data_IF_031376538767
#
_entry.id   IF_031376538767
#
_cell.length_a   1.000
_cell.length_b   1.000
_cell.length_c   1.000
_cell.angle_alpha   90.00
_cell.angle_beta   90.00
_cell.angle_gamma   90.00
#
_symmetry.space_group_name_H-M   'P 1'
#
loop_
_entity.id
_entity.type
_entity.pdbx_description
1 polymer ?
#
# COMPACT_ATOMS: atom_id res chain seq x y z
N UNK A 1 6.81 12.18 48.87
CA UNK A 1 6.13 13.00 47.84
C UNK A 1 6.95 13.09 47.04
N UNK A 2 6.66 12.23 45.96
CA UNK A 2 7.19 12.76 44.46
C UNK A 2 6.36 12.59 43.55
N UNK A 3 5.32 13.47 42.76
CA UNK A 3 4.13 13.66 41.77
C UNK A 3 4.91 13.10 40.79
N UNK A 4 3.38 12.00 40.34
CA UNK A 4 3.62 11.04 39.05
C UNK A 4 2.16 12.31 38.09
N UNK A 5 3.58 13.22 37.35
CA UNK A 5 2.31 14.07 36.04
C UNK A 5 1.86 12.81 35.15
N UNK A 6 0.90 12.61 35.40
CA UNK A 6 0.07 11.80 34.55
C UNK A 6 0.01 13.01 32.82
N UNK A 7 1.04 13.20 32.25
CA UNK A 7 0.29 13.52 30.85
C UNK A 7 -0.51 12.94 29.77
N UNK A 8 -1.88 13.07 30.33
CA UNK A 8 -3.05 12.97 29.65
C UNK A 8 -2.37 13.29 27.76
N UNK A 9 -2.54 11.77 27.05
CA UNK A 9 -2.30 11.87 25.52
C UNK A 9 -3.72 12.30 24.89
N UNK A 10 -4.66 12.91 25.20
CA UNK A 10 -5.66 13.97 24.62
C UNK A 10 -5.85 14.02 23.75
N UNK A 11 -5.05 13.46 22.38
CA UNK A 11 -4.80 14.23 20.93
C UNK A 11 -5.70 13.42 19.56
N UNK A 12 -6.64 13.76 19.76
CA UNK A 12 -7.46 13.52 18.49
C UNK A 12 -6.02 13.58 17.09
N UNK A 13 -5.40 12.98 16.92
CA UNK A 13 -4.86 13.40 15.93
C UNK A 13 -5.13 13.03 14.53
N UNK A 14 -6.26 13.32 13.86
CA UNK A 14 -6.95 13.34 12.82
C UNK A 14 -5.86 14.56 11.77
N UNK A 15 -4.75 14.11 10.85
CA UNK A 15 -3.84 14.90 10.44
C UNK A 15 -4.99 15.02 8.76
N UNK A 16 -4.93 16.18 8.29
CA UNK A 16 -5.76 16.39 7.39
C UNK A 16 -5.32 15.68 5.89
N UNK A 17 -7.15 15.06 5.42
CA UNK A 17 -6.73 14.31 4.68
C UNK A 17 -5.89 14.57 3.15
N UNK A 18 -5.61 13.97 2.62
CA UNK A 18 -4.79 13.85 1.19
C UNK A 18 -6.36 13.85 -0.02
N UNK A 19 -5.87 15.51 -0.50
CA UNK A 19 -7.00 15.14 -1.93
C UNK A 19 -6.72 15.82 -2.94
N UNK A 20 -7.12 15.63 -4.00
CA UNK A 20 -6.95 16.25 -5.60
C UNK A 20 -6.95 17.70 -5.08
N UNK A 21 -6.33 18.75 -6.02
CA UNK A 21 -6.75 20.03 -6.17
C UNK A 21 -8.07 20.64 -6.57
N UNK A 22 -8.87 19.93 -7.50
CA UNK A 22 -10.09 20.40 -7.92
C UNK A 22 -11.13 19.30 -7.22
N UNK A 23 -12.48 19.56 -6.79
CA UNK A 23 -13.52 18.52 -6.53
C UNK A 23 -13.62 17.24 -7.41
N UNK A 24 -13.38 16.29 -6.88
CA UNK A 24 -13.39 14.91 -7.87
C UNK A 24 -15.08 14.55 -8.27
N UNK A 25 -15.09 14.86 -9.30
CA UNK A 25 -16.49 14.52 -9.81
C UNK A 25 -16.79 13.06 -10.05
N UNK A 26 -18.33 12.83 -9.63
CA UNK A 26 -19.11 11.15 -9.09
C UNK A 26 -19.05 10.43 -10.38
N UNK A 27 -18.12 9.29 -10.77
CA UNK A 27 -18.30 8.51 -11.80
C UNK A 27 -19.06 7.75 -11.89
N UNK A 28 -19.54 7.06 -12.77
CA UNK A 28 -20.48 6.32 -13.01
C UNK A 28 -19.97 5.42 -14.31
N UNK A 29 -20.27 4.22 -14.14
CA UNK A 29 -20.61 2.77 -14.96
C UNK A 29 -19.02 2.09 -14.51
N UNK A 30 -18.76 1.19 -15.88
CA UNK A 30 -17.26 0.41 -15.49
C UNK A 30 -15.98 0.93 -15.21
N UNK A 31 -14.83 0.82 -13.89
CA UNK A 31 -14.17 0.89 -13.71
C UNK A 31 -12.84 1.85 -15.05
N UNK A 32 -12.63 0.95 -16.54
CA UNK A 32 -11.98 1.39 -17.61
C UNK A 32 -12.45 2.61 -18.27
N UNK A 33 -13.62 3.07 -17.98
CA UNK A 33 -14.55 4.53 -18.69
C UNK A 33 -13.97 5.32 -17.57
N UNK A 34 -14.53 5.13 -15.96
CA UNK A 34 -13.81 6.06 -15.14
C UNK A 34 -12.66 6.42 -15.41
N UNK A 35 -11.52 5.77 -15.12
CA UNK A 35 -10.36 5.70 -15.26
C UNK A 35 -9.85 6.58 -16.43
N UNK A 36 -10.61 6.11 -17.69
CA UNK A 36 -10.24 7.26 -18.81
C UNK A 36 -10.12 8.32 -18.43
N UNK A 37 -11.83 8.58 -17.99
CA UNK A 37 -12.03 10.77 -17.55
C UNK A 37 -11.07 11.33 -16.65
N UNK A 38 -10.53 10.46 -15.88
CA UNK A 38 -9.60 10.41 -14.50
C UNK A 38 -8.47 10.79 -15.02
N UNK A 39 -7.93 10.26 -15.99
CA UNK A 39 -6.57 10.50 -16.38
C UNK A 39 -6.70 11.67 -17.54
N UNK A 40 -7.67 12.08 -18.14
CA UNK A 40 -8.03 13.15 -19.19
C UNK A 40 -8.02 14.32 -18.09
N UNK A 41 -9.12 14.02 -17.00
CA UNK A 41 -9.51 15.50 -16.70
C UNK A 41 -8.42 15.42 -15.37
N UNK A 42 -7.63 14.99 -14.93
CA UNK A 42 -7.22 15.20 -13.35
C UNK A 42 -5.35 15.03 -13.33
N UNK A 43 -5.14 13.90 -14.76
CA UNK A 43 -3.81 13.92 -14.84
C UNK A 43 -2.85 14.54 -16.11
N UNK A 44 -1.65 14.94 -16.21
CA UNK A 44 -0.89 15.31 -17.29
C UNK A 44 0.18 14.61 -17.49
N UNK A 45 -0.28 14.45 -19.09
CA UNK A 45 0.80 13.89 -19.69
C UNK A 45 2.58 13.85 -19.10
N UNK A 46 3.61 12.97 -19.02
CA UNK A 46 4.52 13.13 -18.11
C UNK A 46 5.83 14.02 -19.78
N UNK A 47 6.08 15.07 -19.73
CA UNK A 47 6.27 15.80 -20.58
C UNK A 47 8.20 15.26 -20.81
N UNK A 48 9.07 14.75 -19.62
CA UNK A 48 10.22 13.64 -19.55
C UNK A 48 10.69 13.04 -20.86
N UNK A 49 11.88 12.23 -20.60
CA UNK A 49 12.05 11.24 -21.47
C UNK A 49 10.87 10.08 -21.48
N UNK A 50 10.82 9.42 -22.51
CA UNK A 50 9.78 8.15 -22.55
C UNK A 50 10.07 7.52 -21.80
N UNK A 51 9.42 6.17 -20.65
CA UNK A 51 9.88 5.30 -20.41
C UNK A 51 10.66 4.43 -21.30
N UNK A 52 11.91 3.83 -20.27
CA UNK A 52 12.94 3.20 -21.11
C UNK A 52 12.46 1.81 -21.33
N UNK A 53 10.91 1.25 -20.87
CA UNK A 53 9.74 0.11 -21.42
C UNK A 53 8.85 1.13 -22.00
N UNK A 54 8.91 0.48 -23.51
CA UNK A 54 8.02 0.59 -24.68
C UNK A 54 6.41 0.52 -24.34
N UNK A 55 6.35 -0.19 -23.34
CA UNK A 55 4.90 -0.10 -22.84
C UNK A 55 4.17 -0.13 -21.35
N UNK A 56 5.11 1.18 -21.10
CA UNK A 56 4.67 1.81 -19.69
C UNK A 56 4.55 3.62 -19.92
N UNK A 57 3.18 3.94 -20.19
CA UNK A 57 3.02 5.42 -19.90
C UNK A 57 3.07 5.58 -18.44
N UNK A 58 3.35 7.48 -18.49
CA UNK A 58 3.10 7.92 -16.91
C UNK A 58 2.22 9.45 -17.07
N UNK A 59 1.47 9.47 -16.06
CA UNK A 59 0.45 10.51 -16.29
C UNK A 59 1.11 10.85 -14.61
N UNK A 60 1.04 12.72 -14.47
CA UNK A 60 1.07 13.08 -13.02
C UNK A 60 0.06 13.79 -12.70
N UNK A 61 0.04 13.54 -11.46
CA UNK A 61 -0.97 15.15 -10.70
C UNK A 61 -0.41 15.39 -9.27
N UNK A 62 -1.00 16.31 -9.06
CA UNK A 62 0.03 17.07 -7.40
C UNK A 62 -1.31 16.95 -6.43
N UNK A 63 -1.75 16.09 -5.66
CA UNK A 63 -2.15 15.84 -4.13
C UNK A 63 -2.17 17.35 -3.05
N UNK A 64 -3.45 17.05 -2.40
CA UNK A 64 -2.72 18.27 -1.15
C UNK A 64 -3.28 17.43 -0.12
N UNK A 65 -2.35 17.56 1.14
CA UNK A 65 -2.42 17.67 2.49
C UNK A 65 -2.20 18.53 3.05
N UNK A 66 -2.83 19.26 3.86
CA UNK A 66 -2.81 20.58 3.94
C UNK A 66 -2.16 21.67 3.32
N UNK A 67 -1.08 22.14 3.98
CA UNK A 67 -0.61 23.13 3.01
C UNK A 67 0.72 22.07 2.18
N UNK A 68 0.44 21.15 2.19
CA UNK A 68 1.85 20.45 1.50
C UNK A 68 1.28 19.96 0.11
N UNK A 69 1.98 19.59 -0.69
CA UNK A 69 2.01 19.30 -2.06
C UNK A 69 2.74 17.87 -2.11
N UNK A 70 1.81 16.42 -2.69
CA UNK A 70 2.08 15.46 -2.66
C UNK A 70 2.07 15.19 -4.17
N UNK A 71 3.04 14.26 -4.63
CA UNK A 71 2.93 13.83 -6.52
C UNK A 71 2.33 12.88 -6.39
N UNK A 72 1.38 12.44 -7.27
CA UNK A 72 0.62 11.39 -7.22
C UNK A 72 1.11 11.01 -8.65
N UNK A 73 1.81 10.01 -9.08
CA UNK A 73 2.40 9.15 -10.47
C UNK A 73 1.39 8.31 -10.66
N UNK A 74 1.10 8.00 -12.18
CA UNK A 74 -0.26 7.03 -12.29
C UNK A 74 0.64 6.17 -13.46
N UNK A 75 1.22 4.91 -13.33
CA UNK A 75 1.95 4.27 -14.35
C UNK A 75 0.84 3.59 -14.91
N UNK A 76 0.75 3.36 -16.44
CA UNK A 76 -0.36 2.66 -17.22
C UNK A 76 0.83 2.00 -18.07
N UNK A 77 0.48 0.72 -17.54
CA UNK A 77 1.45 -0.85 -18.02
C UNK A 77 0.80 -1.28 -18.79
N UNK A 78 1.24 -1.58 -19.93
CA UNK A 78 0.97 -2.44 -21.17
C UNK A 78 1.22 -3.60 -21.01
N UNK A 79 0.37 -5.10 -20.65
CA UNK A 79 1.14 -6.34 -20.34
C UNK A 79 0.99 -7.18 -22.02
N UNK A 80 2.21 -7.41 -21.89
CA UNK A 80 2.03 -8.47 -23.93
C UNK A 80 2.69 -9.24 -23.75
N UNK A 81 3.78 -9.58 -22.53
CA UNK A 81 4.40 -10.75 -22.52
C UNK A 81 3.19 -11.77 -21.66
N UNK A 82 3.28 -13.33 -22.26
CA UNK A 82 2.71 -13.99 -21.44
C UNK A 82 3.11 -14.65 -19.72
N UNK A 83 4.35 -14.11 -19.77
CA UNK A 83 4.96 -14.31 -18.35
C UNK A 83 4.24 -13.74 -17.32
N UNK A 84 4.41 -12.07 -18.28
CA UNK A 84 3.92 -11.19 -17.13
C UNK A 84 2.29 -10.75 -17.35
N UNK A 85 1.88 -11.97 -17.84
CA UNK A 85 -0.10 -11.74 -18.46
C UNK A 85 -0.55 -11.81 -16.87
N UNK A 86 -0.01 -13.08 -15.59
CA UNK A 86 -0.55 -13.39 -14.46
C UNK A 86 -0.45 -12.12 -13.55
N UNK A 87 -1.20 -11.87 -12.57
CA UNK A 87 -0.79 -10.97 -11.76
C UNK A 87 -0.83 -12.25 -10.24
N UNK A 88 0.48 -12.09 -9.58
CA UNK A 88 1.06 -12.47 -8.38
C UNK A 88 -0.06 -12.48 -7.46
N UNK A 89 -0.97 -11.21 -7.45
CA UNK A 89 -1.51 -10.76 -6.33
C UNK A 89 -2.46 -11.48 -6.67
N UNK A 90 -3.57 -11.61 -7.66
CA UNK A 90 -4.34 -11.95 -8.16
C UNK A 90 -4.53 -13.71 -7.97
N UNK A 91 -3.49 -13.96 -8.18
CA UNK A 91 -3.33 -15.97 -8.12
C UNK A 91 -3.15 -16.29 -6.48
N UNK A 92 -2.39 -15.09 -5.51
CA UNK A 92 -2.78 -15.35 -4.25
C UNK A 92 -4.11 -15.21 -3.80
N UNK A 93 -4.92 -14.35 -3.96
CA UNK A 93 -6.28 -14.08 -3.72
C UNK A 93 -7.40 -14.92 -4.30
N UNK A 94 -6.75 -15.49 -5.38
CA UNK A 94 -7.67 -16.90 -6.07
C UNK A 94 -8.15 -16.13 -7.09
N UNK A 95 -8.29 -14.88 -7.53
CA UNK A 95 -8.98 -13.68 -8.33
C UNK A 95 -8.13 -14.52 -10.19
N UNK A 96 -7.19 -15.63 -10.35
CA UNK A 96 -6.57 -15.90 -11.64
C UNK A 96 -7.85 -16.52 -12.81
N UNK A 97 -8.83 -16.65 -12.20
CA UNK A 97 -10.16 -16.95 -12.98
C UNK A 97 -10.28 -15.31 -13.76
N UNK A 98 -10.09 -14.78 -13.75
CA UNK A 98 -10.54 -13.44 -14.45
C UNK A 98 -9.16 -13.14 -15.38
N UNK A 99 -9.46 -13.49 -17.04
CA UNK A 99 -8.87 -12.99 -17.52
C UNK A 99 -8.19 -11.89 -17.55
N UNK A 100 -6.21 -11.97 -17.72
CA UNK A 100 -5.66 -11.09 -17.22
C UNK A 100 -6.08 -9.89 -18.13
N UNK A 101 -6.57 -7.97 -17.31
CA UNK A 101 -5.80 -7.56 -17.67
C UNK A 101 -5.48 -7.01 -18.52
N UNK A 102 -4.93 -6.88 -19.89
CA UNK A 102 -2.97 -6.23 -20.50
C UNK A 102 -3.01 -5.04 -20.12
N UNK A 103 -4.03 -4.14 -19.29
CA UNK A 103 -3.45 -2.79 -18.98
C UNK A 103 -3.73 -2.78 -17.22
N UNK A 104 -2.47 -2.55 -16.92
CA UNK A 104 -2.93 -2.46 -15.09
C UNK A 104 -2.36 -0.72 -14.86
N UNK A 105 -2.70 -0.09 -14.21
CA UNK A 105 -2.93 1.01 -13.63
C UNK A 105 -2.17 1.30 -11.78
N UNK A 106 -0.78 2.00 -12.09
CA UNK A 106 -0.22 1.85 -10.59
C UNK A 106 -0.17 3.16 -10.31
N UNK A 107 -0.81 3.45 -8.82
CA UNK A 107 -0.90 4.41 -8.64
C UNK A 107 0.07 4.57 -7.24
N UNK A 108 1.12 5.38 -7.48
CA UNK A 108 2.36 5.49 -6.77
C UNK A 108 2.62 7.13 -5.62
N UNK A 109 2.75 7.23 -4.73
CA UNK A 109 3.19 8.40 -4.03
C UNK A 109 4.82 8.20 -3.41
N UNK A 110 5.60 8.92 -4.12
CA UNK A 110 7.10 8.52 -4.33
C UNK A 110 7.39 8.73 -2.11
N UNK A 111 8.06 8.82 -1.72
CA UNK A 111 8.39 9.18 -0.86
C UNK A 111 9.58 10.55 -0.70
N UNK A 112 10.13 10.57 -2.40
CA UNK A 112 11.09 12.09 -2.51
C UNK A 112 10.70 12.79 -3.76
N UNK A 113 11.04 13.42 -3.96
CA UNK A 113 10.48 14.28 -5.55
C UNK A 113 11.58 13.78 -6.36
N UNK A 114 12.17 12.53 -6.87
CA UNK A 114 13.16 12.48 -8.10
C UNK A 114 12.91 13.47 -9.24
N UNK A 115 13.79 13.86 -9.53
CA UNK A 115 13.69 14.67 -10.77
C UNK A 115 13.48 13.42 -12.57
N UNK A 116 13.90 12.37 -11.97
CA UNK A 116 13.54 11.20 -12.58
C UNK A 116 12.69 10.54 -12.86
N UNK A 117 11.08 10.40 -12.83
CA UNK A 117 10.10 9.45 -12.56
C UNK A 117 10.73 8.01 -12.72
N UNK A 118 11.38 7.33 -13.62
CA UNK A 118 11.70 5.92 -14.15
C UNK A 118 13.03 5.55 -13.33
N UNK A 119 13.51 6.26 -13.10
CA UNK A 119 14.81 6.09 -12.18
C UNK A 119 14.77 6.30 -10.41
N UNK A 120 13.47 5.63 -9.96
CA UNK A 120 12.64 5.40 -8.57
C UNK A 120 14.22 5.32 -8.14
N UNK A 121 14.93 5.71 -7.35
CA UNK A 121 16.13 5.31 -6.29
C UNK A 121 15.96 5.35 -5.08
N UNK A 122 16.01 3.89 -4.92
CA UNK A 122 15.82 3.24 -3.52
C UNK A 122 17.57 2.55 -3.46
N UNK A 123 18.03 3.30 -2.89
CA UNK A 123 19.81 3.13 -2.55
C UNK A 123 19.30 1.31 -2.22
N UNK A 124 20.93 0.68 -2.79
CA UNK A 124 20.52 -0.94 -2.16
C UNK A 124 20.44 -1.02 -0.98
N UNK A 125 19.87 -2.19 -0.69
CA UNK A 125 19.97 -2.28 0.55
C UNK A 125 21.23 -3.16 1.17
N UNK A 126 21.30 -3.10 2.70
CA UNK A 126 22.84 -3.64 3.10
C UNK A 126 23.02 -4.70 2.56
N UNK A 127 22.07 -5.86 2.17
CA UNK A 127 22.50 -7.04 1.28
C UNK A 127 23.56 -6.69 -0.17
N UNK A 128 23.01 -5.74 -0.52
CA UNK A 128 23.33 -5.63 -2.48
C UNK A 128 24.93 -3.83 -1.72
N UNK A 129 24.82 -3.86 -1.24
CA UNK A 129 26.17 -3.11 -0.34
C UNK A 129 27.50 -4.39 -0.17
N UNK A 130 26.88 -5.28 0.34
CA UNK A 130 27.44 -6.67 0.84
C UNK A 130 28.14 -6.78 -0.35
N UNK A 131 27.20 -7.38 -1.11
CA UNK A 131 27.47 -7.82 -3.10
C UNK A 131 28.62 -7.02 -3.59
N UNK A 132 28.19 -5.56 -3.37
CA UNK A 132 28.86 -4.61 -4.48
C UNK A 132 30.65 -4.62 -3.08
N UNK A 133 30.90 -4.82 -2.37
CA UNK A 133 32.30 -5.12 -1.73
C UNK A 133 32.65 -6.51 -2.54
N UNK A 134 32.00 -7.25 -3.05
CA UNK A 134 32.34 -8.93 -3.73
C UNK A 134 32.54 -8.30 -5.04
N UNK A 135 31.94 -7.36 -5.34
CA UNK A 135 32.40 -7.12 -7.18
C UNK A 135 32.19 -5.53 -7.41
N UNK A 136 33.24 -5.10 -7.66
CA UNK A 136 33.20 -3.49 -8.18
C UNK A 136 32.91 -3.23 -9.45
N UNK A 137 32.48 -4.15 -9.61
CA UNK A 137 32.39 -3.59 -11.65
C UNK A 137 31.01 -3.85 -12.06
N UNK A 138 29.59 -3.98 -11.39
CA UNK A 138 29.00 -4.41 -11.68
C UNK A 138 27.84 -2.92 -11.56
N UNK A 139 27.26 -2.95 -12.29
CA UNK A 139 26.38 -1.55 -12.54
C UNK A 139 25.04 -1.98 -11.64
N UNK A 140 24.53 -1.36 -10.66
CA UNK A 140 23.47 -1.97 -10.08
C UNK A 140 22.98 -0.92 -10.83
N UNK A 141 21.19 -1.18 -11.36
CA UNK A 141 20.48 -0.82 -12.08
C UNK A 141 19.91 0.04 -10.86
N UNK A 142 19.18 0.99 -10.73
CA UNK A 142 17.56 1.22 -9.52
C UNK A 142 16.85 0.55 -10.19
N UNK A 143 16.09 -0.50 -9.11
CA UNK A 143 15.26 -1.10 -8.73
C UNK A 143 13.87 -0.58 -9.90
N UNK A 144 13.66 -1.10 -10.88
CA UNK A 144 12.62 -0.77 -11.30
C UNK A 144 11.24 0.02 -10.70
N UNK A 145 10.82 0.77 -11.09
CA UNK A 145 9.56 1.80 -10.18
C UNK A 145 8.61 0.73 -9.26
N UNK A 146 8.02 -0.33 -9.84
CA UNK A 146 7.20 -0.72 -9.15
C UNK A 146 7.66 -1.88 -7.99
N UNK A 147 9.26 -2.19 -7.92
CA UNK A 147 9.86 -2.58 -6.82
C UNK A 147 10.59 -2.25 -6.03
N UNK A 148 10.20 -0.69 -6.29
CA UNK A 148 10.74 0.36 -5.42
C UNK A 148 10.08 0.03 -3.88
N UNK A 149 10.80 -0.22 -2.89
CA UNK A 149 10.17 -0.41 -1.39
C UNK A 149 9.92 0.87 -0.45
N UNK A 150 10.45 2.14 -1.17
CA UNK A 150 9.88 3.62 -0.47
C UNK A 150 8.96 4.20 -0.78
N UNK A 151 8.41 3.52 -1.44
CA UNK A 151 7.22 4.53 -2.13
C UNK A 151 6.23 4.23 -0.59
N UNK A 152 5.78 5.42 -0.28
CA UNK A 152 4.61 6.11 0.45
C UNK A 152 3.64 5.11 -0.01
N UNK A 153 2.97 5.17 -1.07
CA UNK A 153 1.55 4.37 -1.26
C UNK A 153 2.27 3.76 -2.71
N UNK A 154 1.92 2.73 -2.63
CA UNK A 154 1.63 2.31 -4.36
C UNK A 154 0.47 1.19 -3.92
N UNK A 155 -0.50 1.65 -4.72
CA UNK A 155 -1.52 0.81 -5.11
C UNK A 155 -1.54 0.16 -6.47
N UNK A 156 -2.33 -0.93 -7.25
CA UNK A 156 -1.96 -1.36 -8.64
C UNK A 156 -4.12 -1.90 -9.12
N UNK A 157 -4.34 -1.29 -10.01
CA UNK A 157 -5.38 -1.64 -10.50
C UNK A 157 -5.84 -2.39 -12.00
N UNK A 158 -6.22 -3.61 -12.33
CA UNK A 158 -6.25 -4.11 -13.21
C UNK A 158 -7.50 -3.21 -13.72
N UNK A 159 -7.26 -3.39 -15.71
CA UNK A 159 -8.67 -2.57 -16.13
C UNK A 159 -9.73 -3.01 -16.01
N UNK A 160 -10.04 -4.32 -15.59
CA UNK A 160 -11.24 -4.87 -15.11
C UNK A 160 -11.80 -4.64 -13.92
N UNK A 161 -10.89 -3.89 -13.16
CA UNK A 161 -11.24 -3.07 -11.82
C UNK A 161 -10.45 -3.47 -10.20
N UNK A 162 -10.41 -5.15 -10.67
CA UNK A 162 -9.34 -5.59 -10.03
C UNK A 162 -7.95 -4.79 -9.19
N UNK A 163 -8.15 -4.96 -7.96
CA UNK A 163 -6.89 -4.06 -7.25
C UNK A 163 -5.94 -4.79 -6.32
N UNK A 164 -5.12 -3.96 -6.05
CA UNK A 164 -4.15 -4.96 -5.14
C UNK A 164 -3.40 -3.08 -4.33
N UNK A 165 -3.42 -3.17 -2.89
CA UNK A 165 -2.58 -2.78 -2.44
C UNK A 165 -1.08 -2.97 -2.32
N UNK A 166 -0.01 -2.63 -3.09
CA UNK A 166 1.01 -3.35 -2.72
C UNK A 166 1.86 -2.46 -1.50
N UNK A 167 1.82 -1.55 -1.33
CA UNK A 167 2.60 -0.61 -0.19
C UNK A 167 2.04 -0.06 0.26
N UNK A 168 2.44 0.39 1.60
CA UNK A 168 2.00 1.63 1.92
C UNK A 168 2.81 1.81 3.41
N UNK A 169 3.51 2.98 2.77
CA UNK A 169 5.24 2.68 4.14
C UNK A 169 4.96 4.27 4.61
N UNK A 170 4.90 4.38 6.13
CA UNK A 170 5.07 5.15 7.14
C UNK A 170 6.34 6.60 6.44
N UNK A 171 6.12 7.50 6.69
CA UNK A 171 7.76 8.74 6.16
C UNK A 171 8.12 8.54 7.36
N UNK A 172 9.15 8.27 7.44
CA UNK A 172 10.28 8.67 8.12
C UNK A 172 11.62 9.62 7.57
N UNK A 173 11.33 9.80 5.90
CA UNK A 173 12.26 11.10 5.86
C UNK A 173 11.71 12.02 4.86
N UNK A 174 10.48 11.90 4.52
CA UNK A 174 10.20 13.10 3.68
C UNK A 174 9.74 14.40 4.17
N UNK A 175 9.22 15.48 3.92
CA UNK A 175 8.99 16.73 4.73
C UNK A 175 7.63 16.59 4.78
N UNK A 176 6.42 15.37 4.69
CA UNK A 176 5.74 15.27 4.86
C UNK A 176 4.97 14.46 5.83
N UNK A 177 4.94 14.36 6.67
CA UNK A 177 4.54 13.19 7.68
C UNK A 177 3.24 12.66 7.47
N UNK A 178 3.53 11.93 6.75
CA UNK A 178 1.87 10.88 6.32
C UNK A 178 1.37 9.87 6.79
N UNK A 179 0.55 9.84 8.19
CA UNK A 179 0.16 8.69 8.85
C UNK A 179 -0.49 7.49 7.76
N UNK A 180 -0.19 6.06 8.23
CA UNK A 180 -1.32 5.26 7.46
C UNK A 180 -3.01 5.42 7.42
N UNK A 181 -3.73 6.38 8.35
CA UNK A 181 -4.09 6.42 7.82
C UNK A 181 -5.05 7.68 6.50
N UNK A 182 -4.07 8.76 6.78
CA UNK A 182 -4.53 9.34 5.59
C UNK A 182 -4.09 8.28 4.22
N UNK A 183 -2.88 8.01 4.37
CA UNK A 183 -2.67 6.74 2.72
C UNK A 183 -3.84 6.04 2.63
N UNK A 184 -4.51 5.38 3.95
CA UNK A 184 -5.67 4.58 3.61
C UNK A 184 -6.88 4.97 2.72
N UNK A 185 -7.06 6.14 3.68
CA UNK A 185 -8.61 7.22 3.46
C UNK A 185 -8.57 7.48 1.89
N UNK A 186 -7.13 7.96 1.31
CA UNK A 186 -6.51 8.43 0.01
C UNK A 186 -7.04 6.84 -0.80
N UNK A 187 -6.50 5.90 -0.44
CA UNK A 187 -6.05 4.75 -1.31
C UNK A 187 -7.97 4.21 -1.69
N UNK A 188 -8.62 3.93 -0.41
CA UNK A 188 -9.92 3.46 -0.54
C UNK A 188 -11.16 4.80 -1.35
N UNK A 189 -10.51 6.01 -0.92
CA UNK A 189 -11.61 7.16 -1.57
C UNK A 189 -11.17 7.15 -3.14
N UNK A 190 -9.71 6.95 -3.32
CA UNK A 190 -9.67 6.56 -4.82
C UNK A 190 -9.98 5.26 -5.33
N UNK A 191 -10.06 4.01 -4.74
CA UNK A 191 -10.78 2.95 -5.28
C UNK A 191 -12.23 2.96 -5.29
N UNK A 192 -12.80 3.88 -4.84
CA UNK A 192 -14.46 4.09 -4.27
C UNK A 192 -14.52 4.60 -5.40
N UNK A 193 -13.94 5.75 -5.49
CA UNK A 193 -14.30 7.03 -6.57
C UNK A 193 -14.06 6.49 -7.52
N UNK A 194 -13.76 5.73 -8.82
CA UNK A 194 -12.75 5.10 -9.73
C UNK A 194 -14.34 4.01 -10.02
N UNK A 195 -14.84 3.57 -8.99
CA UNK A 195 -15.49 2.24 -8.99
C UNK A 195 -14.59 0.75 -8.78
N UNK A 196 -13.70 0.74 -9.01
CA UNK A 196 -12.87 -0.34 -8.39
C UNK A 196 -13.56 -1.47 -7.86
N UNK A 197 -14.00 -2.67 -8.46
CA UNK A 197 -14.56 -3.59 -8.17
C UNK A 197 -14.45 -4.34 -7.00
N UNK A 198 -13.19 -4.38 -7.16
CA UNK A 198 -12.59 -5.53 -5.09
C UNK A 198 -11.12 -5.24 -5.29
N UNK A 199 -10.77 -4.80 -4.01
CA UNK A 199 -9.09 -4.72 -3.85
C UNK A 199 -8.94 -5.56 -2.39
N UNK A 200 -7.42 -6.08 -2.47
CA UNK A 200 -6.92 -6.98 -1.52
C UNK A 200 -6.00 -5.69 -1.29
N UNK A 201 -5.38 -6.73 -0.49
CA UNK A 201 -3.39 -5.91 1.17
C UNK A 201 -3.13 -7.45 1.18
N UNK A 202 -1.96 -7.06 1.34
CA UNK A 202 -1.16 -8.32 1.71
C UNK A 202 -0.72 -7.24 3.42
N UNK A 203 -0.80 -7.60 4.78
CA UNK A 203 -0.50 -7.14 5.66
C UNK A 203 0.71 -7.80 6.11
N UNK A 204 1.68 -7.06 5.45
CA UNK A 204 3.19 -7.02 5.80
C UNK A 204 3.64 -5.83 6.25
N UNK A 205 2.53 -5.23 7.13
CA UNK A 205 3.46 -4.23 7.90
C UNK A 205 4.29 -5.10 9.45
N UNK A 206 5.94 -4.34 9.19
CA UNK A 206 6.68 -4.83 10.83
C UNK A 206 6.49 -3.69 11.33
N UNK A 207 5.31 -2.80 11.69
CA UNK A 207 5.47 -2.11 13.27
C UNK A 207 4.74 -2.54 14.06
N UNK A 208 6.18 -2.67 15.03
CA UNK A 208 5.63 -3.52 16.05
C UNK A 208 5.61 -4.60 15.64
N UNK A 209 6.02 -5.69 16.81
CA UNK A 209 5.77 -6.90 16.89
C UNK A 209 4.23 -7.79 17.21
N UNK A 210 4.21 -9.22 16.90
CA UNK A 210 2.55 -9.48 16.25
C UNK A 210 1.79 -9.13 17.59
N UNK A 211 1.80 -8.38 18.72
CA UNK A 211 1.10 -8.14 19.32
C UNK A 211 0.13 -6.96 18.89
N UNK A 212 0.78 -6.06 18.67
CA UNK A 212 -0.23 -5.08 17.69
C UNK A 212 -1.25 -5.48 16.77
N UNK A 213 -0.46 -6.23 15.88
CA UNK A 213 -1.30 -7.43 15.28
C UNK A 213 -3.03 -7.88 15.45
N UNK A 214 -2.74 -8.35 16.71
CA UNK A 214 -3.84 -9.18 17.86
C UNK A 214 -4.65 -7.88 18.05
N UNK A 215 -3.92 -7.31 19.07
CA UNK A 215 -4.69 -6.20 19.81
C UNK A 215 -5.76 -5.53 18.89
N UNK A 216 -5.55 -5.22 18.00
CA UNK A 216 -6.46 -4.55 16.60
C UNK A 216 -7.71 -5.53 16.72
N UNK A 217 -7.71 -6.98 16.03
CA UNK A 217 -9.16 -7.76 16.51
C UNK A 217 -9.24 -8.04 17.76
N UNK A 218 -8.38 -7.80 18.91
CA UNK A 218 -9.04 -8.12 20.25
C UNK A 218 -9.96 -6.85 20.97
N UNK A 219 -9.66 -5.99 19.74
CA UNK A 219 -10.68 -4.59 20.86
C UNK A 219 -11.28 -4.07 19.61
N UNK A 220 -11.61 -4.61 18.67
CA UNK A 220 -12.28 -4.09 17.47
C UNK A 220 -13.01 -5.40 16.74
N UNK A 221 -12.95 -6.54 16.71
CA UNK A 221 -13.18 -7.33 15.94
C UNK A 221 -12.71 -7.77 14.46
N UNK A 222 -11.58 -7.05 14.05
CA UNK A 222 -11.25 -7.19 12.89
C UNK A 222 -9.74 -6.45 12.95
N UNK A 223 -9.49 -6.41 11.47
CA UNK A 223 -8.18 -6.20 11.26
C UNK A 223 -8.11 -4.72 11.51
N UNK A 224 -6.67 -4.11 11.21
CA UNK A 224 -6.48 -2.57 11.10
C UNK A 224 -7.25 -2.11 9.90
N UNK A 225 -7.03 -2.99 8.49
CA UNK A 225 -7.24 -2.81 6.99
C UNK A 225 -8.79 -2.62 7.31
N UNK A 226 -9.45 -3.61 8.51
CA UNK A 226 -10.77 -4.01 8.47
C UNK A 226 -11.57 -2.77 8.56
N UNK A 227 -10.80 -1.67 9.26
CA UNK A 227 -11.60 -0.41 9.48
C UNK A 227 -12.61 0.31 8.16
N UNK A 228 -11.42 -0.05 6.46
CA UNK A 228 -11.82 0.27 5.46
C UNK A 228 -12.23 -1.03 4.52
N UNK A 229 -13.17 -1.68 5.62
CA UNK A 229 -13.86 -3.09 4.78
C UNK A 229 -13.22 -3.72 4.28
N UNK A 230 -11.75 -3.87 4.77
CA UNK A 230 -11.17 -5.20 4.24
C UNK A 230 -11.36 -6.40 5.48
N UNK A 231 -11.67 -7.64 4.91
CA UNK A 231 -12.05 -8.79 5.39
C UNK A 231 -11.22 -9.89 4.99
N UNK A 232 -11.42 -10.57 5.66
CA UNK A 232 -10.49 -11.90 5.46
C UNK A 232 -10.63 -12.48 3.87
N UNK A 233 -9.51 -12.89 3.07
CA UNK A 233 -9.46 -13.10 1.75
C UNK A 233 -9.04 -14.54 1.78
N UNK A 234 -8.12 -15.32 0.98
CA UNK A 234 -7.73 -16.16 0.56
C UNK A 234 -6.38 -15.89 1.89
N UNK A 235 -6.25 -17.36 2.64
CA UNK A 235 -5.08 -17.38 3.66
C UNK A 235 -4.21 -18.24 3.17
N UNK A 236 -2.82 -18.57 3.47
CA UNK A 236 -2.03 -19.69 3.22
C UNK A 236 -2.60 -20.89 4.02
N UNK A 237 -1.90 -22.04 3.63
CA UNK A 237 -2.01 -23.23 4.87
C UNK A 237 -3.80 -23.65 5.40
N UNK A 238 -4.59 -23.92 4.04
CA UNK A 238 -5.69 -23.87 4.49
C UNK A 238 -6.87 -23.69 5.47
N UNK A 239 -6.54 -22.03 5.61
CA UNK A 239 -7.35 -21.81 6.86
C UNK A 239 -8.30 -21.06 6.52
N UNK A 240 -9.36 -21.85 6.73
CA UNK A 240 -11.01 -21.54 6.29
C UNK A 240 -11.50 -19.73 6.91
N UNK A 241 -12.92 -19.17 6.18
CA UNK A 241 -13.24 -17.75 7.03
C UNK A 241 -13.58 -18.10 8.48
N UNK A 242 -14.03 -18.99 8.35
CA UNK A 242 -14.82 -19.51 9.71
C UNK A 242 -13.94 -19.82 11.00
N UNK A 243 -12.87 -20.78 10.31
CA UNK A 243 -11.20 -20.29 11.21
C UNK A 243 -10.60 -19.61 11.76
N UNK A 244 -10.68 -18.40 10.39
CA UNK A 244 -10.27 -17.20 11.06
C UNK A 244 -10.71 -15.94 11.97
N UNK A 245 -12.36 -16.46 11.77
CA UNK A 245 -13.51 -15.71 12.63
C UNK A 245 -13.38 -16.49 14.42
N UNK A 246 -12.84 -17.57 14.55
CA UNK A 246 -13.04 -18.66 15.26
C UNK A 246 -11.88 -17.62 16.29
N UNK A 247 -10.87 -18.02 15.35
CA UNK A 247 -9.96 -17.13 15.98
C UNK A 247 -9.94 -15.83 16.71
N UNK A 248 -10.61 -14.45 15.66
CA UNK A 248 -10.79 -13.42 16.33
C UNK A 248 -11.12 -13.45 17.20
N UNK A 249 -12.77 -14.50 17.36
CA UNK A 249 -13.33 -14.67 18.46
C UNK A 249 -13.00 -14.58 19.90
N UNK A 250 -11.99 -15.76 19.91
CA UNK A 250 -11.52 -16.07 20.67
C UNK A 250 -10.19 -15.29 21.31
N UNK A 251 -9.52 -14.54 20.61
CA UNK A 251 -8.77 -13.43 21.24
C UNK A 251 -9.33 -12.43 21.78
N UNK A 252 -10.44 -11.77 21.13
CA UNK A 252 -11.32 -10.81 21.83
C UNK A 252 -12.20 -11.45 22.92
N UNK A 253 -11.98 -12.60 23.21
CA UNK A 253 -12.87 -13.33 24.75
C UNK A 253 -11.80 -13.24 25.72
N UNK A 254 -10.60 -13.82 25.41
CA UNK A 254 -9.51 -14.33 25.89
C UNK A 254 -9.04 -13.34 27.23
N UNK A 255 -9.29 -13.98 28.17
CA UNK A 255 -8.63 -13.21 29.40
C UNK A 255 -6.88 -12.83 29.35
N UNK A 256 -7.05 -11.50 29.70
CA UNK A 256 -5.90 -10.69 29.37
C UNK A 256 -5.19 -10.81 30.15
N UNK A 257 -4.91 -11.89 31.22
CA UNK A 257 -4.33 -12.67 31.97
C UNK A 257 -3.55 -13.77 30.48
N UNK A 258 -4.62 -14.54 30.20
CA UNK A 258 -4.20 -15.49 29.32
C UNK A 258 -3.40 -15.82 28.07
N UNK A 259 -3.64 -14.05 27.08
CA UNK A 259 -2.87 -13.18 26.47
C UNK A 259 -1.52 -13.24 26.91
N UNK A 260 -1.45 -12.42 27.92
CA UNK A 260 0.26 -12.21 28.25
C UNK A 260 0.83 -13.25 28.73
N UNK A 261 0.25 -14.58 29.13
CA UNK A 261 1.01 -15.71 29.83
C UNK A 261 1.86 -16.06 28.16
N UNK A 262 0.66 -16.29 27.27
CA UNK A 262 1.56 -16.39 26.16
C UNK A 262 2.77 -15.65 25.59
N UNK A 263 2.98 -14.49 25.57
CA UNK A 263 3.92 -13.76 25.45
C UNK A 263 5.43 -13.91 26.36
N UNK A 264 5.04 -14.35 27.55
CA UNK A 264 6.16 -14.90 28.65
C UNK A 264 6.61 -16.06 28.15
N UNK A 265 6.64 -16.83 27.65
CA UNK A 265 7.38 -18.21 27.14
C UNK A 265 8.14 -17.72 25.90
N UNK A 266 8.18 -16.24 25.26
CA UNK A 266 9.31 -15.83 23.92
C UNK A 266 10.55 -15.97 24.65
N UNK A 267 11.65 -16.37 24.01
CA UNK A 267 13.24 -16.43 24.19
C UNK A 267 13.34 -15.17 23.88
N UNK A 268 14.63 -14.10 24.68
CA UNK A 268 14.60 -12.88 24.95
C UNK A 268 16.10 -12.86 23.80
N UNK A 269 16.20 -13.65 23.17
CA UNK A 269 17.56 -14.18 22.40
C UNK A 269 16.94 -14.30 20.92
N UNK A 270 15.69 -14.16 20.60
CA UNK A 270 14.83 -13.73 19.02
C UNK A 270 14.76 -12.54 18.96
N UNK A 271 15.48 -11.52 18.81
CA UNK A 271 15.35 -10.11 18.39
C UNK A 271 15.70 -9.94 17.26
#
# INVERSE_FOLDING_TARGET
MMGSEAGGASGSGQGEPIRFPKPMPVFVGAFRNNMQAFLEEFTTAWPGRPSPKVNIALRTTILRCGPHQLPLRVYIERVRDERSAFCDQCRCIGWQGHPVSNVRFHFVIPALFVSDPWETMTPPSPALLQERERSPFMPVPALEVFEDQTHLLHGMIHINGFGHLMRMNRDVKSKVALTGKQLMGFWDGLCSMLRARLVSTEDVSHKGPLELRILYPATYGHTWYGKWGYSFGRSAYNLSKEAWQAAVDLVRTASLELVLQDYTGVDAGVV
#
